data_IF_200133664520
#
_entry.id   IF_200133664520
#
_cell.length_a   1.000
_cell.length_b   1.000
_cell.length_c   1.000
_cell.angle_alpha   90.00
_cell.angle_beta   90.00
_cell.angle_gamma   90.00
#
_symmetry.space_group_name_H-M   'P 1'
#
loop_
_entity.id
_entity.type
_entity.pdbx_description
1 polymer ?
#
# COMPACT_ATOMS: atom_id res chain seq x y z
N UNK A 1 2.36 -13.85 -8.43
CA UNK A 1 1.97 -13.29 -10.15
C UNK A 1 1.20 -12.08 -9.97
N UNK A 2 1.58 -10.56 -10.61
CA UNK A 2 0.76 -9.65 -10.70
C UNK A 2 -0.62 -9.64 -11.47
N UNK A 3 -0.48 -10.75 -12.67
CA UNK A 3 -1.43 -11.20 -13.54
C UNK A 3 -1.77 -12.61 -14.12
N UNK A 4 -2.68 -13.00 -14.23
CA UNK A 4 -2.35 -14.44 -14.61
C UNK A 4 -2.70 -14.59 -15.95
N UNK A 5 -3.54 -13.49 -17.12
CA UNK A 5 -3.79 -13.46 -18.32
C UNK A 5 -3.20 -12.11 -19.15
N UNK A 6 -2.15 -11.89 -18.68
CA UNK A 6 -0.91 -11.11 -19.21
C UNK A 6 0.13 -11.54 -18.75
N UNK A 7 1.11 -12.25 -19.33
CA UNK A 7 2.42 -12.47 -19.41
C UNK A 7 2.99 -11.47 -19.27
N UNK A 8 3.19 -11.01 -20.82
CA UNK A 8 4.11 -9.79 -20.93
C UNK A 8 4.01 -8.57 -19.83
N UNK A 9 3.39 -8.73 -19.23
CA UNK A 9 3.21 -7.66 -18.34
C UNK A 9 3.70 -8.12 -16.54
N UNK A 10 3.36 -9.30 -16.52
CA UNK A 10 4.11 -9.93 -15.76
C UNK A 10 5.61 -9.95 -15.52
N UNK A 11 6.26 -10.33 -16.74
CA UNK A 11 7.49 -10.48 -16.95
C UNK A 11 8.08 -9.12 -17.02
N UNK A 12 7.53 -8.11 -17.40
CA UNK A 12 7.58 -6.39 -17.14
C UNK A 12 7.89 -6.01 -15.67
N UNK A 13 6.84 -6.60 -15.11
CA UNK A 13 6.58 -6.18 -13.67
C UNK A 13 6.92 -6.53 -12.31
N UNK A 14 7.53 -7.86 -12.60
CA UNK A 14 7.87 -8.87 -11.59
C UNK A 14 9.26 -8.38 -10.97
N UNK A 15 9.99 -8.01 -12.35
CA UNK A 15 11.87 -7.96 -12.01
C UNK A 15 11.64 -6.25 -11.04
N UNK A 16 10.70 -5.79 -10.92
CA UNK A 16 10.86 -4.40 -10.13
C UNK A 16 10.36 -4.73 -9.14
N UNK A 17 9.40 -5.37 -8.46
CA UNK A 17 9.10 -5.55 -6.81
C UNK A 17 10.16 -6.70 -6.48
N UNK A 18 11.16 -7.56 -6.90
CA UNK A 18 12.07 -8.41 -6.76
C UNK A 18 12.78 -7.50 -6.36
N UNK A 19 13.52 -6.80 -7.53
CA UNK A 19 14.49 -5.99 -7.13
C UNK A 19 14.54 -4.86 -6.16
N UNK A 20 13.15 -4.50 -6.08
CA UNK A 20 12.88 -3.61 -4.52
C UNK A 20 13.31 -4.48 -3.39
N UNK A 21 12.63 -5.67 -3.72
CA UNK A 21 12.74 -6.28 -2.22
C UNK A 21 14.34 -6.95 -2.24
N UNK A 22 15.07 -7.11 -3.00
CA UNK A 22 16.34 -7.35 -2.90
C UNK A 22 17.37 -6.32 -2.40
N UNK A 23 16.52 -5.05 -3.10
CA UNK A 23 17.53 -3.53 -2.48
C UNK A 23 17.05 -3.48 -1.24
N UNK A 24 15.93 -3.43 -0.43
CA UNK A 24 15.72 -3.47 0.88
C UNK A 24 16.51 -4.99 1.81
N UNK A 25 17.35 -5.72 1.43
CA UNK A 25 18.16 -7.09 1.75
C UNK A 25 17.14 -8.12 2.31
N UNK A 26 15.97 -8.42 1.26
CA UNK A 26 14.60 -9.03 1.46
C UNK A 26 15.57 -9.97 0.32
N UNK A 27 14.57 -11.89 0.07
CA UNK A 27 15.03 -12.84 -0.59
C UNK A 27 13.67 -12.43 -1.31
N UNK A 28 13.33 -12.12 -2.54
CA UNK A 28 12.12 -12.49 -3.02
C UNK A 28 11.72 -14.03 -3.40
N UNK A 29 10.34 -14.25 -3.23
CA UNK A 29 9.60 -15.31 -3.62
C UNK A 29 8.75 -15.43 -4.41
N UNK A 30 8.91 -15.66 -5.61
CA UNK A 30 7.35 -15.91 -6.75
C UNK A 30 6.44 -16.78 -6.06
N UNK A 31 5.11 -16.26 -6.27
CA UNK A 31 3.93 -17.21 -5.48
C UNK A 31 3.28 -17.23 -7.33
N UNK A 32 2.90 -18.46 -7.78
CA UNK A 32 2.68 -18.85 -9.68
C UNK A 32 0.90 -18.32 -9.28
N UNK A 33 0.04 -18.25 -9.80
CA UNK A 33 -1.76 -17.83 -10.02
C UNK A 33 -2.18 -19.27 -10.02
N UNK A 34 -1.56 -20.26 -10.75
CA UNK A 34 -1.85 -21.44 -11.52
C UNK A 34 -1.52 -22.58 -10.48
N UNK A 35 -0.99 -22.22 -9.40
CA UNK A 35 -0.28 -23.33 -8.17
C UNK A 35 -1.62 -23.96 -7.38
N UNK A 36 -1.33 -25.34 -7.32
CA UNK A 36 -2.89 -25.39 -6.02
C UNK A 36 -2.83 -24.56 -4.93
N UNK A 37 -3.78 -24.87 -3.66
CA UNK A 37 -3.91 -23.91 -2.82
C UNK A 37 -2.76 -24.73 -1.91
N UNK A 38 -2.34 -25.85 -1.92
CA UNK A 38 -1.33 -27.06 -0.72
C UNK A 38 -0.48 -26.07 -1.60
N UNK A 39 0.22 -26.10 -2.62
CA UNK A 39 1.62 -25.97 -2.71
C UNK A 39 2.04 -24.22 -3.02
N UNK A 40 0.75 -23.54 -2.70
CA UNK A 40 0.53 -21.63 -2.25
C UNK A 40 1.06 -22.02 -0.59
N UNK A 41 0.12 -22.54 0.41
CA UNK A 41 0.90 -22.93 1.60
C UNK A 41 2.00 -23.52 1.69
N UNK A 42 2.53 -24.17 1.21
CA UNK A 42 4.01 -24.84 1.46
C UNK A 42 5.10 -23.92 1.23
N UNK A 43 4.77 -22.83 -0.18
CA UNK A 43 5.57 -21.98 -0.18
C UNK A 43 5.86 -21.24 0.58
N UNK A 44 4.34 -20.25 1.39
CA UNK A 44 3.90 -19.68 2.64
C UNK A 44 4.70 -19.72 4.15
N UNK A 45 5.20 -21.45 3.91
CA UNK A 45 5.59 -21.81 5.54
C UNK A 45 7.00 -21.57 4.97
N UNK A 46 7.78 -20.49 4.17
CA UNK A 46 9.18 -20.55 3.86
C UNK A 46 9.12 -19.16 4.22
N UNK A 47 7.91 -18.25 3.99
CA UNK A 47 7.68 -17.23 3.59
C UNK A 47 7.57 -16.32 5.39
N UNK A 48 8.57 -15.00 5.09
CA UNK A 48 8.58 -14.12 6.76
C UNK A 48 7.24 -13.11 6.00
N UNK A 49 7.13 -12.62 5.27
CA UNK A 49 6.19 -11.46 5.19
C UNK A 49 5.60 -12.22 3.31
N UNK A 50 4.26 -10.88 3.05
CA UNK A 50 3.98 -10.69 1.94
C UNK A 50 4.04 -9.86 1.28
N UNK A 51 4.07 -9.39 -0.20
CA UNK A 51 3.89 -8.74 -0.96
C UNK A 51 3.30 -8.78 -1.69
N UNK A 52 1.96 -7.98 -2.09
CA UNK A 52 0.81 -8.25 -2.70
C UNK A 52 1.13 -7.11 -4.19
N UNK A 53 1.50 -7.59 -5.15
CA UNK A 53 1.84 -6.43 -5.90
C UNK A 53 1.24 -5.81 -7.38
N UNK A 54 0.91 -4.80 -7.85
CA UNK A 54 -0.10 -4.20 -8.79
C UNK A 54 -0.52 -5.25 -9.70
N UNK A 55 -1.74 -4.70 -10.18
CA UNK A 55 -2.39 -5.85 -11.57
C UNK A 55 -3.09 -4.80 -12.78
N UNK A 56 -2.89 -5.15 -13.79
CA UNK A 56 -3.45 -4.28 -14.72
C UNK A 56 -4.75 -4.97 -14.60
N UNK A 57 -5.22 -5.78 -13.86
CA UNK A 57 -6.92 -6.70 -13.44
C UNK A 57 -7.44 -5.46 -13.01
N UNK A 58 -8.88 -5.60 -12.55
CA UNK A 58 -9.47 -5.23 -11.54
C UNK A 58 -10.02 -6.41 -10.71
N UNK A 59 -10.06 -5.82 -9.25
CA UNK A 59 -10.73 -6.63 -8.15
C UNK A 59 -12.66 -6.60 -8.77
N UNK A 60 -12.85 -7.99 -8.51
CA UNK A 60 -14.28 -8.26 -9.01
C UNK A 60 -15.15 -7.66 -7.84
N UNK A 61 -16.31 -6.97 -8.67
CA UNK A 61 -17.17 -6.10 -7.87
C UNK A 61 -18.58 -6.88 -7.07
N UNK A 62 -18.20 -8.57 -7.27
CA UNK A 62 -19.05 -9.17 -6.88
C UNK A 62 -18.47 -9.49 -5.30
N UNK A 63 -17.33 -10.09 -5.32
CA UNK A 63 -16.67 -9.75 -3.99
C UNK A 63 -16.85 -8.35 -2.88
N UNK A 64 -17.10 -7.25 -3.26
CA UNK A 64 -17.86 -6.78 -2.52
C UNK A 64 -19.41 -5.79 -2.77
N UNK A 65 -19.67 -6.68 -3.13
CA UNK A 65 -21.30 -6.96 -3.11
C UNK A 65 -21.56 -6.01 -4.22
N UNK A 66 -21.10 -5.41 -4.66
CA UNK A 66 -21.29 -3.94 -6.05
C UNK A 66 -21.83 -4.75 -6.92
N UNK A 67 -22.50 -4.09 -8.23
CA UNK A 67 -22.73 -4.19 -9.57
C UNK A 67 -21.29 -3.64 -10.51
N UNK A 68 -21.18 -4.34 -11.07
CA UNK A 68 -20.06 -4.06 -12.28
C UNK A 68 -20.22 -2.84 -12.69
N UNK A 69 -19.35 -1.77 -12.66
CA UNK A 69 -19.02 -0.63 -13.67
C UNK A 69 -19.02 -0.86 -15.20
N UNK A 70 -19.36 -0.71 -15.83
CA UNK A 70 -18.70 -0.33 -17.27
C UNK A 70 -17.61 -0.25 -17.49
N UNK A 71 -16.49 0.62 -16.69
CA UNK A 71 -15.22 1.05 -16.65
C UNK A 71 -14.41 -0.01 -15.96
N UNK A 72 -14.69 -1.12 -15.38
CA UNK A 72 -14.27 -2.24 -14.31
C UNK A 72 -13.36 -2.91 -15.49
N UNK A 73 -12.23 -3.14 -15.06
CA UNK A 73 -11.26 -4.18 -16.20
C UNK A 73 -11.48 -5.55 -15.96
N UNK A 74 -11.44 -6.50 -16.67
CA UNK A 74 -11.83 -8.00 -16.71
C UNK A 74 -10.94 -8.39 -15.08
N UNK A 75 -12.11 -8.62 -14.14
CA UNK A 75 -11.12 -9.44 -13.16
C UNK A 75 -10.19 -10.79 -13.44
N UNK A 76 -9.48 -11.39 -12.16
CA UNK A 76 -8.45 -11.99 -12.47
C UNK A 76 -8.40 -13.37 -11.18
N UNK A 77 -9.34 -14.45 -11.40
CA UNK A 77 -9.84 -14.87 -10.18
C UNK A 77 -8.75 -16.13 -9.43
N UNK A 78 -7.60 -16.15 -10.63
CA UNK A 78 -6.69 -17.03 -10.17
C UNK A 78 -6.08 -15.76 -9.48
N UNK A 79 -5.66 -14.44 -9.29
CA UNK A 79 -5.21 -13.83 -8.87
C UNK A 79 -5.73 -13.72 -7.62
N UNK A 80 -7.55 -13.37 -7.45
CA UNK A 80 -8.03 -13.06 -6.50
C UNK A 80 -7.82 -14.63 -5.14
N UNK A 81 -7.95 -15.64 -5.95
CA UNK A 81 -7.81 -16.74 -4.79
C UNK A 81 -6.39 -16.88 -4.16
N UNK A 82 -5.19 -16.64 -5.28
CA UNK A 82 -3.84 -16.60 -4.46
C UNK A 82 -3.74 -15.31 -3.36
N UNK A 83 -4.10 -13.84 -3.50
CA UNK A 83 -3.98 -13.15 -2.61
C UNK A 83 -4.72 -13.62 -1.02
N UNK A 84 -5.99 -14.10 -1.56
CA UNK A 84 -6.83 -15.00 -0.34
C UNK A 84 -5.79 -15.80 0.48
N UNK A 85 -5.46 -16.65 0.05
CA UNK A 85 -4.30 -17.65 0.80
C UNK A 85 -3.60 -16.81 1.38
N UNK A 86 -2.98 -15.90 0.86
CA UNK A 86 -1.51 -15.32 1.31
C UNK A 86 -2.28 -14.24 2.46
N UNK A 87 -2.95 -13.87 2.33
CA UNK A 87 -3.95 -12.82 3.22
C UNK A 87 -4.25 -13.62 4.54
N UNK A 88 -4.80 -15.00 4.36
CA UNK A 88 -5.00 -15.80 5.01
C UNK A 88 -3.85 -16.44 6.33
N UNK A 89 -3.16 -16.30 5.87
CA UNK A 89 -1.84 -16.62 6.43
C UNK A 89 -1.28 -15.98 6.56
N UNK A 90 -1.14 -14.59 6.36
CA UNK A 90 -0.56 -13.39 7.26
C UNK A 90 -1.33 -12.73 8.11
N UNK A 91 -2.35 -12.94 8.26
CA UNK A 91 -3.24 -12.51 9.67
C UNK A 91 -2.98 -13.68 10.50
N UNK A 92 -3.05 -14.80 10.01
CA UNK A 92 -3.44 -15.54 11.11
C UNK A 92 -1.62 -15.79 11.93
N UNK A 93 -1.03 -16.03 11.23
CA UNK A 93 0.52 -15.86 11.79
C UNK A 93 1.40 -14.51 12.14
N UNK A 94 0.39 -13.32 11.65
CA UNK A 94 1.01 -11.95 12.17
C UNK A 94 2.23 -11.71 11.18
N UNK A 95 2.66 -12.46 9.71
CA UNK A 95 3.41 -12.10 8.82
C UNK A 95 3.41 -10.46 8.52
N UNK A 96 4.26 -9.74 8.44
CA UNK A 96 4.41 -8.49 7.97
C UNK A 96 3.52 -8.23 6.25
N UNK A 97 2.43 -7.73 5.84
CA UNK A 97 1.92 -7.26 4.62
C UNK A 97 2.52 -6.04 3.94
N UNK A 98 2.57 -5.72 2.75
CA UNK A 98 2.94 -4.69 1.72
C UNK A 98 1.55 -4.66 0.53
N UNK A 99 0.73 -4.20 0.84
CA UNK A 99 0.27 -3.74 -0.72
C UNK A 99 0.38 -2.82 -1.67
N UNK A 100 0.59 -3.37 -3.15
CA UNK A 100 0.74 -1.94 -3.96
C UNK A 100 -0.18 -2.24 -4.91
N UNK A 101 -0.78 -0.84 -5.33
CA UNK A 101 -1.74 -0.84 -6.09
C UNK A 101 -3.31 -1.51 -5.93
N UNK A 102 -3.19 -2.67 -6.75
CA UNK A 102 -4.64 -3.54 -6.91
C UNK A 102 -4.08 -4.42 -5.47
N UNK A 103 -2.87 -4.63 -4.92
CA UNK A 103 -2.49 -5.47 -3.13
C UNK A 103 -3.21 -4.49 -2.43
N UNK A 104 -3.20 -2.84 -2.36
CA UNK A 104 -3.89 -2.64 -1.74
C UNK A 104 -5.48 -2.45 -1.73
N UNK A 105 -5.93 -2.81 -2.58
CA UNK A 105 -7.46 -2.64 -2.86
C UNK A 105 -7.78 -4.46 -2.83
N UNK A 106 -7.23 -5.26 -2.95
CA UNK A 106 -7.45 -6.90 -2.69
C UNK A 106 -7.42 -6.97 -1.22
N UNK A 107 -6.38 -6.26 -0.15
CA UNK A 107 -6.06 -6.37 0.95
C UNK A 107 -7.51 -5.51 1.58
N UNK A 108 -8.10 -5.04 1.04
CA UNK A 108 -9.23 -3.64 1.65
C UNK A 108 -10.68 -4.70 1.28
N UNK A 109 -10.25 -5.57 0.35
CA UNK A 109 -11.59 -6.06 0.20
C UNK A 109 -11.57 -8.02 0.47
N UNK A 110 -10.81 -7.70 0.94
CA UNK A 110 -10.32 -9.34 1.93
C UNK A 110 -10.91 -8.95 3.37
N UNK A 111 -10.77 -7.55 3.59
CA UNK A 111 -11.19 -7.46 5.14
C UNK A 111 -12.10 -6.84 5.29
N UNK A 112 -13.56 -6.66 3.96
CA UNK A 112 -14.67 -6.46 3.59
C UNK A 112 -14.95 -5.27 3.26
N UNK A 113 -13.96 -4.26 3.12
CA UNK A 113 -14.41 -3.06 2.32
C UNK A 113 -15.10 -2.92 1.36
N UNK A 114 -14.99 -1.84 0.36
CA UNK A 114 -15.11 -1.86 -1.17
C UNK A 114 -14.24 -0.93 -1.83
N UNK A 115 -14.59 -0.79 -2.96
CA UNK A 115 -13.73 0.46 -4.09
C UNK A 115 -14.82 1.18 -4.79
N UNK A 116 -14.72 2.24 -5.06
CA UNK A 116 -14.63 3.39 -6.04
C UNK A 116 -13.89 2.74 -7.29
N UNK A 117 -15.08 1.68 -7.92
CA UNK A 117 -14.65 1.03 -9.21
C UNK A 117 -14.18 2.20 -10.42
N UNK A 118 -14.60 3.71 -10.81
CA UNK A 118 -14.06 4.32 -11.62
C UNK A 118 -13.92 5.80 -10.70
N UNK A 119 -13.12 5.89 -10.48
CA UNK A 119 -12.39 7.49 -9.96
C UNK A 119 -13.15 8.54 -10.48
N UNK A 120 -12.92 8.79 -11.98
CA UNK A 120 -13.98 9.89 -12.69
C UNK A 120 -15.05 10.06 -12.95
N UNK A 121 -15.79 8.44 -12.56
CA UNK A 121 -16.91 8.65 -12.12
C UNK A 121 -17.62 8.66 -11.05
N UNK A 122 -16.96 8.66 -9.95
CA UNK A 122 -17.09 8.95 -8.28
C UNK A 122 -16.61 10.65 -8.06
N UNK A 123 -15.92 11.14 -9.09
CA UNK A 123 -15.33 12.41 -8.23
C UNK A 123 -16.50 13.49 -8.48
N UNK A 124 -16.95 14.36 -8.11
CA UNK A 124 -17.08 15.67 -8.50
C UNK A 124 -16.97 16.69 -9.78
N UNK A 125 -17.54 17.02 -11.35
CA UNK A 125 -17.08 17.95 -12.01
C UNK A 125 -15.64 18.55 -11.92
N UNK A 126 -16.29 19.34 -10.89
CA UNK A 126 -15.06 20.45 -10.44
C UNK A 126 -13.59 19.30 -10.13
N UNK A 127 -13.75 18.33 -9.66
CA UNK A 127 -12.63 17.67 -9.03
C UNK A 127 -11.80 16.72 -9.75
N UNK A 128 -12.40 16.39 -10.97
CA UNK A 128 -12.13 15.41 -12.06
C UNK A 128 -10.55 16.13 -12.72
N UNK A 129 -11.42 17.34 -12.83
CA UNK A 129 -10.14 18.21 -13.62
C UNK A 129 -8.74 18.54 -13.15
N UNK A 130 -8.73 18.11 -11.80
CA UNK A 130 -7.76 18.53 -11.01
C UNK A 130 -6.58 17.67 -10.79
N UNK A 131 -6.30 16.40 -10.55
CA UNK A 131 -6.09 15.74 -10.65
C UNK A 131 -5.88 14.14 -11.81
N UNK A 132 -4.64 13.87 -12.02
CA UNK A 132 -5.13 12.14 -12.93
C UNK A 132 -4.54 11.42 -12.47
N UNK A 133 -4.93 10.71 -11.55
CA UNK A 133 -4.48 9.26 -11.10
C UNK A 133 -3.69 8.07 -11.93
N UNK A 134 -4.07 8.37 -13.28
CA UNK A 134 -3.15 7.25 -14.23
C UNK A 134 -1.81 8.77 -14.85
N UNK A 135 -1.66 9.29 -14.01
CA UNK A 135 -0.55 9.81 -15.33
C UNK A 135 0.47 9.36 -14.48
N UNK A 136 0.79 8.60 -13.81
CA UNK A 136 2.22 8.11 -13.48
C UNK A 136 2.43 6.69 -14.75
N UNK A 137 1.70 6.42 -15.38
CA UNK A 137 1.75 5.67 -16.51
C UNK A 137 2.88 6.49 -17.72
N UNK A 138 3.10 7.50 -17.49
CA UNK A 138 3.87 8.25 -18.19
C UNK A 138 4.77 9.56 -17.94
N UNK A 139 4.80 9.97 -16.34
CA UNK A 139 5.32 10.88 -15.74
C UNK A 139 5.78 10.19 -14.63
N UNK A 140 6.94 10.84 -14.23
CA UNK A 140 7.68 10.50 -12.58
C UNK A 140 6.85 10.61 -11.25
N UNK A 141 6.21 11.94 -11.27
CA UNK A 141 5.54 12.29 -10.51
C UNK A 141 3.91 12.79 -10.85
N UNK A 142 2.45 11.72 -10.23
CA UNK A 142 1.48 12.70 -11.25
C UNK A 142 0.34 13.27 -10.15
N UNK A 143 0.72 13.57 -8.65
CA UNK A 143 -0.37 14.33 -7.32
C UNK A 143 1.08 14.21 -6.34
N UNK A 144 0.38 15.14 -5.18
CA UNK A 144 0.81 14.46 -3.96
C UNK A 144 -0.10 13.72 -3.35
N UNK A 145 0.35 13.33 -2.10
CA UNK A 145 -0.34 12.78 -1.01
C UNK A 145 -0.26 12.97 0.43
N UNK A 146 -0.98 13.12 1.50
CA UNK A 146 -1.19 13.74 2.57
C UNK A 146 -1.44 12.58 3.72
N UNK A 147 -0.33 12.55 4.15
CA UNK A 147 -0.15 10.88 5.26
C UNK A 147 -0.02 11.62 6.34
N UNK A 148 -1.13 11.14 7.53
CA UNK A 148 -1.00 11.07 8.92
C UNK A 148 -0.24 10.89 9.52
N UNK A 149 -0.05 12.25 10.26
CA UNK A 149 1.30 12.54 10.94
C UNK A 149 2.00 11.20 11.90
N UNK A 150 0.80 10.54 12.69
CA UNK A 150 1.57 9.79 13.55
C UNK A 150 1.17 8.66 12.97
N UNK A 151 1.27 8.14 12.03
CA UNK A 151 0.95 7.04 11.05
C UNK A 151 1.88 6.30 11.18
N UNK A 152 1.73 4.78 11.15
CA UNK A 152 3.32 3.85 10.74
C UNK A 152 3.61 4.48 9.29
N UNK A 153 2.91 4.79 8.44
CA UNK A 153 3.36 4.91 6.78
C UNK A 153 4.13 6.56 7.04
N UNK A 154 4.16 7.27 8.37
CA UNK A 154 4.05 8.66 8.38
C UNK A 154 6.01 8.56 8.78
N UNK A 155 6.02 7.58 9.60
CA UNK A 155 7.38 7.36 10.57
C UNK A 155 8.60 6.37 9.41
N UNK A 156 7.64 5.56 8.86
CA UNK A 156 8.65 5.20 7.95
C UNK A 156 9.14 5.85 6.46
N UNK A 157 8.45 6.74 5.99
CA UNK A 157 8.55 7.32 4.75
C UNK A 157 9.71 8.60 5.38
N UNK A 158 9.60 9.22 6.56
CA UNK A 158 10.15 10.33 7.40
C UNK A 158 11.64 9.59 7.43
N UNK A 159 11.93 8.23 7.53
CA UNK A 159 13.56 7.94 7.85
C UNK A 159 13.64 7.43 9.15
N UNK A 160 12.57 7.30 9.90
CA UNK A 160 12.52 6.95 11.26
C UNK A 160 13.16 8.36 12.25
N UNK A 161 13.71 9.26 11.42
CA UNK A 161 13.96 10.57 12.37
C UNK A 161 12.79 11.22 13.07
N UNK A 162 12.46 10.61 14.04
CA UNK A 162 11.76 11.26 14.68
C UNK A 162 12.39 13.02 14.91
N UNK A 163 11.43 13.54 14.54
CA UNK A 163 11.99 14.85 14.42
C UNK A 163 12.01 15.54 16.01
N UNK A 164 13.31 15.48 16.31
CA UNK A 164 13.87 15.74 17.97
C UNK A 164 13.42 17.32 17.89
N UNK A 165 12.49 17.84 16.70
CA UNK A 165 12.57 19.22 16.77
C UNK A 165 11.32 19.91 18.26
N UNK A 166 10.93 19.12 18.51
CA UNK A 166 9.95 19.01 19.83
C UNK A 166 10.28 19.00 21.24
N UNK A 167 11.66 18.30 21.35
CA UNK A 167 12.03 17.93 22.57
C UNK A 167 13.35 18.56 23.01
N UNK A 168 13.67 19.70 21.85
CA UNK A 168 14.85 20.69 22.13
C UNK A 168 14.23 21.85 22.68
N UNK A 169 12.39 22.00 22.16
CA UNK A 169 12.21 23.19 22.25
C UNK A 169 11.18 23.48 24.06
N UNK A 170 11.73 22.19 24.84
CA UNK A 170 10.95 22.52 26.11
C UNK A 170 12.43 22.60 27.17
N UNK A 171 13.81 22.87 26.82
CA UNK A 171 14.64 23.04 27.40
C UNK A 171 14.97 24.60 27.52
N UNK A 172 14.03 25.52 26.81
CA UNK A 172 14.15 27.10 27.47
C UNK A 172 13.01 27.20 27.85
N UNK A 173 12.52 26.83 29.40
CA UNK A 173 11.95 27.73 29.85
C UNK A 173 10.22 28.28 29.71
N UNK A 174 9.92 28.63 28.55
CA UNK A 174 8.82 29.17 27.78
C UNK A 174 7.91 28.02 27.92
N UNK A 175 6.59 28.62 28.17
CA UNK A 175 5.09 27.96 28.16
C UNK A 175 4.52 28.27 26.83
N UNK A 176 5.60 27.51 25.74
CA UNK A 176 5.53 28.09 24.02
C UNK A 176 3.97 27.41 23.88
N UNK A 177 2.91 27.53 23.90
CA UNK A 177 1.30 26.90 23.84
C UNK A 177 1.28 26.21 22.36
N UNK A 178 1.89 27.34 21.15
CA UNK A 178 1.98 26.88 19.84
C UNK A 178 2.38 25.03 19.74
N UNK A 179 3.99 25.28 20.54
CA UNK A 179 4.83 24.40 20.60
C UNK A 179 4.13 23.12 21.16
N UNK A 180 3.60 23.40 22.28
CA UNK A 180 2.21 21.98 22.56
C UNK A 180 1.10 21.67 21.95
N UNK A 181 0.93 22.95 21.19
CA UNK A 181 -0.30 22.69 19.81
C UNK A 181 -0.06 22.05 18.91
N UNK A 182 0.95 21.88 18.51
CA UNK A 182 1.82 21.35 17.32
C UNK A 182 2.37 20.08 17.73
N UNK A 183 2.54 19.59 18.92
CA UNK A 183 2.54 18.09 19.65
C UNK A 183 1.00 17.68 19.89
N UNK A 184 0.03 17.99 19.94
CA UNK A 184 -0.88 17.52 19.44
C UNK A 184 -1.50 17.05 18.24
N UNK A 185 -1.53 18.44 17.36
CA UNK A 185 -1.81 18.90 15.96
C UNK A 185 -0.35 18.48 15.10
N UNK A 186 0.17 17.17 15.08
CA UNK A 186 1.43 17.16 13.95
C UNK A 186 0.95 17.38 12.49
N UNK A 187 1.43 18.26 12.16
CA UNK A 187 1.23 18.39 10.49
C UNK A 187 1.03 17.27 9.82
N UNK A 188 0.64 16.69 8.76
CA UNK A 188 0.52 15.51 7.95
C UNK A 188 1.60 16.20 6.72
N UNK A 189 2.09 14.67 7.07
CA UNK A 189 3.35 14.72 5.94
C UNK A 189 3.11 14.54 4.60
N UNK A 190 3.58 15.65 3.98
CA UNK A 190 3.11 15.36 2.02
C UNK A 190 4.30 14.79 1.12
N UNK A 191 4.27 13.92 0.50
CA UNK A 191 5.32 13.67 -0.38
C UNK A 191 4.38 13.43 -1.87
N UNK A 192 5.07 13.21 -3.03
CA UNK A 192 5.35 12.94 -4.53
C UNK A 192 4.91 11.90 -4.99
N UNK A 193 3.70 11.76 -5.10
CA UNK A 193 4.13 10.00 -5.60
C UNK A 193 3.65 9.54 -7.68
N UNK A 194 4.03 8.40 -7.79
CA UNK A 194 3.94 8.17 -9.52
C UNK A 194 2.91 7.48 -9.45
N UNK A 195 1.32 7.87 -9.23
CA UNK A 195 -0.09 7.19 -9.29
C UNK A 195 -0.20 6.37 -10.77
N UNK A 196 -0.75 5.24 -10.83
CA UNK A 196 -1.36 4.86 -12.30
C UNK A 196 -2.57 3.90 -11.48
N UNK A 197 -4.13 4.36 -11.04
CA UNK A 197 -4.85 3.69 -10.85
C UNK A 197 -6.01 4.26 -11.43
N UNK A 198 -7.11 3.60 -11.24
CA UNK A 198 -8.63 4.43 -11.87
C UNK A 198 -9.35 4.02 -10.45
N UNK A 199 -9.08 3.16 -9.96
CA UNK A 199 -9.74 2.80 -8.72
C UNK A 199 -9.15 3.00 -7.53
N UNK A 200 -9.92 2.87 -5.86
CA UNK A 200 -9.33 3.50 -4.66
C UNK A 200 -10.50 2.55 -3.86
N UNK A 201 -9.80 2.44 -2.46
CA UNK A 201 -10.69 2.09 -1.43
C UNK A 201 -11.66 3.00 -1.40
N UNK A 202 -13.37 2.16 -1.34
CA UNK A 202 -14.09 3.19 -0.42
C UNK A 202 -14.37 3.04 0.97
N UNK A 203 -15.39 2.02 1.24
CA UNK A 203 -15.63 1.23 2.61
C UNK A 203 -14.28 0.85 3.00
N UNK A 204 -13.82 1.43 4.13
CA UNK A 204 -12.77 0.13 4.93
C UNK A 204 -12.74 -0.93 5.41
N UNK A 205 -11.62 -1.55 5.17
CA UNK A 205 -12.10 -3.46 5.78
C UNK A 205 -11.92 -3.05 7.07
N UNK A 206 -11.92 -4.12 7.93
CA UNK A 206 -12.12 -4.52 9.18
C UNK A 206 -10.43 -4.53 9.54
N UNK A 207 -10.14 -3.99 10.97
CA UNK A 207 -8.89 -3.91 11.34
C UNK A 207 -7.76 -2.89 10.34
N UNK A 208 -8.32 -1.75 9.37
CA UNK A 208 -7.10 -1.34 8.25
C UNK A 208 -8.03 -0.12 8.86
N UNK A 209 -7.71 1.27 8.60
CA UNK A 209 -7.29 2.44 8.30
C UNK A 209 -6.94 3.48 7.17
N UNK A 210 -7.54 4.73 6.92
CA UNK A 210 -6.74 5.28 5.94
C UNK A 210 -5.84 5.59 6.57
N UNK A 211 -4.53 6.17 5.93
CA UNK A 211 -3.03 6.88 6.56
C UNK A 211 -2.85 7.64 5.60
N UNK A 212 -3.56 8.04 3.98
CA UNK A 212 -2.70 9.02 3.00
C UNK A 212 -4.26 8.92 2.27
N UNK A 213 -4.08 10.37 2.04
CA UNK A 213 -5.02 10.90 1.03
C UNK A 213 -4.70 12.07 -0.04
N UNK A 214 -4.92 11.92 -1.41
CA UNK A 214 -5.06 12.55 -2.35
C UNK A 214 -5.64 14.27 -1.72
N UNK A 215 -5.03 15.46 -1.40
CA UNK A 215 -5.45 16.47 -0.51
C UNK A 215 -6.34 17.27 -1.98
N UNK A 216 -5.98 16.99 -3.17
CA UNK A 216 -6.99 18.09 -4.46
C UNK A 216 -8.10 17.39 -4.34
N UNK A 217 -8.61 16.02 -4.39
CA UNK A 217 -10.05 15.14 -4.33
C UNK A 217 -10.64 14.22 -3.46
N UNK A 218 -9.12 13.96 -2.52
CA UNK A 218 -9.68 13.11 -1.21
C UNK A 218 -9.94 11.43 -1.19
N UNK A 219 -9.26 11.30 -2.70
CA UNK A 219 -9.07 9.53 -2.80
C UNK A 219 -8.33 9.37 -2.32
N UNK A 220 -8.26 7.85 -1.81
CA UNK A 220 -7.65 7.32 -0.68
C UNK A 220 -6.42 6.40 -1.31
N UNK A 221 -5.32 6.98 -0.80
CA UNK A 221 -4.05 6.44 -1.10
C UNK A 221 -3.21 5.37 -0.39
N UNK A 222 -3.57 5.53 0.95
CA UNK A 222 -2.71 4.46 1.78
C UNK A 222 -3.51 4.55 3.15
N UNK A 223 -3.63 2.89 3.28
CA UNK A 223 -4.47 1.75 4.21
C UNK A 223 -3.01 1.43 5.35
N UNK A 224 -3.10 1.75 6.33
CA UNK A 224 -2.36 0.59 7.43
C UNK A 224 -3.44 -0.38 8.20
N UNK A 225 -2.89 -1.67 9.30
CA UNK A 225 -3.26 -2.19 9.88
C UNK A 225 -3.22 -1.76 11.33
N UNK A 226 -4.56 -1.84 12.23
CA UNK A 226 -4.51 -0.85 13.45
C UNK A 226 -3.98 -1.79 15.04
N UNK A 227 -4.01 -3.08 14.18
CA UNK A 227 -2.44 -3.70 15.23
C UNK A 227 -1.42 -3.57 15.80
N UNK A 228 -1.23 -2.68 15.93
CA UNK A 228 0.25 -2.30 16.42
C UNK A 228 1.40 -3.32 16.63
N UNK A 229 1.39 -4.89 16.58
CA UNK A 229 2.01 -5.43 16.80
C UNK A 229 2.39 -6.46 15.40
N UNK A 230 1.34 -5.81 13.97
CA UNK A 230 1.37 -6.32 12.89
C UNK A 230 1.94 -5.36 12.09
N UNK A 231 2.89 -5.57 10.91
CA UNK A 231 3.21 -4.32 10.31
C UNK A 231 2.04 -5.33 8.83
N UNK A 232 1.36 -3.78 8.94
CA UNK A 232 0.67 -4.30 7.23
C UNK A 232 0.09 -2.64 6.65
N UNK A 233 0.84 -2.63 5.90
CA UNK A 233 0.96 -1.53 5.03
C UNK A 233 0.37 -1.11 2.89
N UNK A 234 -0.12 -0.40 3.26
CA UNK A 234 -0.81 -0.78 1.64
C UNK A 234 -1.13 0.68 1.06
N UNK A 235 0.06 0.85 0.15
CA UNK A 235 -0.26 2.02 -0.80
C UNK A 235 -0.82 2.09 -2.16
N UNK A 236 -1.13 3.00 -2.75
CA UNK A 236 -2.31 2.97 -4.34
C UNK A 236 -0.69 3.33 -5.02
N UNK A 237 -0.07 4.59 -4.65
CA UNK A 237 1.29 4.20 -5.68
C UNK A 237 2.02 3.21 -5.88
N UNK A 238 3.14 3.42 -6.63
CA UNK A 238 4.15 2.25 -6.94
C UNK A 238 5.51 2.68 -6.72
N UNK A 239 5.62 2.71 -5.49
CA UNK A 239 7.40 2.82 -5.00
C UNK A 239 8.02 2.19 -5.59
N UNK A 240 7.43 0.68 -6.13
CA UNK A 240 8.51 0.03 -6.89
C UNK A 240 9.31 0.33 -8.30
N UNK A 241 8.71 1.21 -8.28
CA UNK A 241 9.29 1.70 -10.11
C UNK A 241 10.18 3.14 -9.47
N UNK A 242 10.34 3.42 -8.31
CA UNK A 242 11.34 4.67 -8.03
C UNK A 242 12.28 4.51 -6.40
N UNK A 243 12.18 3.20 -6.38
CA UNK A 243 13.08 2.36 -5.14
C UNK A 243 14.51 2.50 -5.15
N UNK A 244 14.85 3.34 -6.16
CA UNK A 244 16.31 3.80 -6.96
C UNK A 244 16.90 5.04 -6.65
N UNK A 245 15.66 6.04 -6.89
CA UNK A 245 15.57 7.19 -6.70
C UNK A 245 14.67 8.10 -5.49
N UNK A 246 13.77 7.39 -5.10
CA UNK A 246 12.93 8.20 -4.41
C UNK A 246 13.40 7.26 -2.57
N UNK A 247 13.79 8.30 -1.70
CA UNK A 247 13.79 7.32 -0.61
C UNK A 247 12.85 7.06 0.52
N UNK A 248 11.71 7.74 0.10
CA UNK A 248 10.27 7.08 1.04
C UNK A 248 10.12 5.60 0.46
N UNK A 249 9.90 5.41 -1.23
CA UNK A 249 9.71 4.29 -1.35
C UNK A 249 10.72 3.06 -1.09
N UNK A 250 11.85 3.94 -0.96
CA UNK A 250 13.01 2.69 -0.47
C UNK A 250 12.85 2.25 1.05
N UNK A 251 12.52 3.40 1.38
CA UNK A 251 12.40 3.22 3.14
C UNK A 251 11.00 2.83 3.66
N UNK A 252 10.13 2.19 2.78
CA UNK A 252 8.94 1.61 2.48
C UNK A 252 8.98 0.48 2.48
N UNK A 253 9.95 -0.10 1.71
CA UNK A 253 10.61 -1.53 1.49
C UNK A 253 11.68 -2.05 2.77
N UNK A 254 12.89 -1.46 2.94
CA UNK A 254 12.78 -1.48 4.22
C UNK A 254 12.83 -1.78 5.74
N UNK A 255 11.20 -0.94 6.34
CA UNK A 255 11.09 -1.09 7.29
C UNK A 255 10.10 -2.57 7.22
N UNK A 256 9.13 -2.81 5.58
CA UNK A 256 8.75 -4.27 5.29
C UNK A 256 9.79 -5.33 5.68
N UNK A 257 10.80 -5.11 5.31
CA UNK A 257 12.15 -6.36 5.39
C UNK A 257 12.49 -6.45 6.44
N UNK A 258 12.54 -5.21 7.23
CA UNK A 258 13.10 -5.32 8.42
C UNK A 258 11.54 -6.24 9.24
N UNK A 259 10.59 -5.80 9.41
CA UNK A 259 9.23 -6.40 10.27
C UNK A 259 9.48 -7.52 10.12
N UNK A 260 9.54 -8.22 8.59
CA UNK A 260 9.70 -9.67 8.32
C UNK A 260 10.99 -9.97 8.90
N UNK A 261 11.94 -9.84 9.34
CA UNK A 261 13.20 -10.17 9.84
C UNK A 261 12.73 -10.10 11.29
N UNK A 262 12.51 -9.24 11.91
CA UNK A 262 11.84 -8.96 13.50
C UNK A 262 11.17 -10.23 13.81
N UNK A 263 10.41 -10.50 13.09
CA UNK A 263 9.37 -11.67 13.08
C UNK A 263 9.97 -13.22 13.22
N UNK A 264 10.57 -13.02 12.03
CA UNK A 264 11.82 -14.51 12.40
C UNK A 264 12.46 -14.73 13.00
N UNK A 265 12.72 -13.80 13.72
CA UNK A 265 13.69 -13.59 15.25
C UNK A 265 13.08 -13.82 16.68
N UNK A 266 11.49 -13.73 16.67
CA UNK A 266 10.60 -14.38 17.81
C UNK A 266 10.07 -15.48 17.29
N UNK A 267 10.36 -16.16 16.16
CA UNK A 267 9.93 -17.77 16.31
C UNK A 267 10.76 -18.66 16.65
#
# INVERSE_FOLDING_TARGET
MPHSFDPEYAERAIPQYERAVALAGGEPVRVALNQAPDDVRKVMERCDGVLLPGSKADVDPARFHTMRSPHTATADPPRDAVDDLLLEDAYRLRKPVLGICYGLQSLNVYRGGSLVQHIPEFLPEQARARVDHEAGKTVAVAHTVEIVANSRLAKVVSGGSGSSSGAEALRDGGSDIAALEALRHPEPLVIPVNSSHHQSADAIGNGLRIVARCPEDGIVEALEGTLPDHFVVAVQWHPERSIEQDAASRALFEAFIHAATQRRKKL
#
